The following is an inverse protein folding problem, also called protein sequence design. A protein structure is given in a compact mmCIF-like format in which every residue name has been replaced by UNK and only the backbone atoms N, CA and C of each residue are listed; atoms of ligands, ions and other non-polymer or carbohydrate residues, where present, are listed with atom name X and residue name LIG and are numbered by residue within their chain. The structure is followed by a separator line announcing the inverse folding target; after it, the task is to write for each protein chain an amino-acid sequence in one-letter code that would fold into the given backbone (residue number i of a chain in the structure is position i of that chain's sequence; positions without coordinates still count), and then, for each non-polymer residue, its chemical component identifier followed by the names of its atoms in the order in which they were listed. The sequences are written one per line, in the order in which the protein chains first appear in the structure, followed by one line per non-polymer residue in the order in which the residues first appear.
data_IF_699735808962
#
_entry.id   IF_699735808962
#
_cell.length_a   1.000
_cell.length_b   1.000
_cell.length_c   1.000
_cell.angle_alpha   90.00
_cell.angle_beta   90.00
_cell.angle_gamma   90.00
#
_symmetry.space_group_name_H-M   'P 1'
#
loop_
_entity.id
_entity.type
_entity.pdbx_description
1 polymer ?
#
# COMPACT_ATOMS: atom_id res chain seq x y z
N UNK A 1 -11.63 9.35 9.79
CA UNK A 1 -11.37 8.21 8.83
C UNK A 1 -10.85 6.83 9.03
N UNK A 2 -11.57 6.51 9.00
CA UNK A 2 -12.07 4.88 9.15
C UNK A 2 -10.88 4.09 8.28
N UNK A 3 -10.17 4.08 8.32
CA UNK A 3 -9.12 3.26 7.26
C UNK A 3 -9.84 1.96 7.55
N UNK A 4 -10.50 1.45 6.28
CA UNK A 4 -10.81 -0.58 6.71
C UNK A 4 -9.69 -1.26 5.16
N UNK A 5 -8.48 -1.41 5.98
CA UNK A 5 -7.22 -1.24 5.00
C UNK A 5 -7.47 -2.58 4.45
N UNK A 6 -7.24 -3.48 3.54
CA UNK A 6 -6.61 -4.57 3.28
C UNK A 6 -7.47 -5.64 3.17
N UNK A 7 -8.98 -5.86 3.00
CA UNK A 7 -9.98 -6.58 1.87
C UNK A 7 -9.36 -6.84 0.72
N UNK A 8 -8.64 -6.27 0.46
CA UNK A 8 -8.05 -6.46 -1.17
C UNK A 8 -6.64 -5.99 -0.90
N UNK A 9 -5.68 -6.63 -0.50
CA UNK A 9 -4.08 -6.43 -0.03
C UNK A 9 -3.50 -7.74 -0.78
N UNK A 10 -2.08 -7.67 -1.24
CA UNK A 10 -0.99 -8.68 -1.55
C UNK A 10 0.27 -8.29 -1.41
N UNK A 11 0.85 -9.27 -1.06
CA UNK A 11 1.96 -9.19 -1.29
C UNK A 11 2.87 -8.90 -2.03
N UNK A 12 3.44 -7.92 -1.85
CA UNK A 12 4.34 -6.52 -3.30
C UNK A 12 5.41 -7.70 -4.11
N UNK A 13 5.43 -9.09 -3.53
CA UNK A 13 6.75 -10.14 -4.40
C UNK A 13 5.46 -11.24 -5.02
N UNK A 14 4.41 -10.97 -4.92
CA UNK A 14 3.34 -11.74 -5.79
C UNK A 14 2.54 -11.58 -6.97
N UNK A 15 2.70 -11.70 -7.81
CA UNK A 15 2.40 -10.70 -8.75
C UNK A 15 1.10 -11.23 -9.36
N UNK A 16 0.67 -12.31 -9.11
CA UNK A 16 -0.48 -13.25 -9.30
C UNK A 16 -1.87 -12.64 -8.54
N UNK A 17 -1.17 -12.27 -6.91
CA UNK A 17 -2.14 -11.93 -6.29
C UNK A 17 -2.05 -10.04 -6.09
N UNK A 18 -1.34 -9.20 -6.75
CA UNK A 18 -1.46 -7.95 -7.36
C UNK A 18 -2.61 -8.07 -8.38
N UNK A 19 -2.17 -8.98 -9.68
CA UNK A 19 -3.10 -8.89 -10.70
C UNK A 19 -5.02 -8.93 -10.06
N UNK A 20 -4.98 -9.85 -9.20
CA UNK A 20 -6.41 -10.31 -8.67
C UNK A 20 -7.23 -8.84 -7.93
N UNK A 21 -6.47 -7.64 -7.21
CA UNK A 21 -6.78 -6.73 -7.42
C UNK A 21 -7.07 -5.69 -7.87
N UNK A 22 -6.27 -5.81 -9.33
CA UNK A 22 -6.59 -5.02 -10.16
C UNK A 22 -8.23 -5.18 -11.27
N UNK A 23 -8.13 -6.98 -11.09
CA UNK A 23 -9.31 -7.82 -11.45
C UNK A 23 -10.99 -7.45 -10.62
N UNK A 24 -10.59 -7.69 -9.12
CA UNK A 24 -11.73 -7.36 -8.20
C UNK A 24 -12.35 -6.30 -7.92
N UNK A 25 -11.38 -4.92 -8.41
CA UNK A 25 -11.83 -4.11 -8.14
C UNK A 25 -12.35 -3.02 -9.92
N UNK A 26 -11.94 -3.95 -10.47
CA UNK A 26 -12.12 -3.29 -11.72
C UNK A 26 -10.80 -1.76 -12.11
N UNK A 27 -10.14 -1.75 -11.61
CA UNK A 27 -9.06 -0.76 -11.52
C UNK A 27 -8.24 -0.95 -13.10
N UNK A 28 -8.05 0.09 -13.79
CA UNK A 28 -7.17 0.10 -14.85
C UNK A 28 -5.66 -0.06 -14.11
N UNK A 29 -5.01 -0.53 -14.72
CA UNK A 29 -3.40 -1.44 -14.12
C UNK A 29 -2.45 -0.27 -14.30
N UNK A 30 -3.03 0.80 -14.91
CA UNK A 30 -2.21 2.17 -14.97
C UNK A 30 -2.43 3.07 -13.69
N UNK A 31 -2.99 2.48 -12.86
CA UNK A 31 -2.79 3.31 -11.29
C UNK A 31 -2.04 2.85 -10.43
N UNK A 32 -1.04 3.32 -9.88
CA UNK A 32 -0.23 2.44 -8.78
C UNK A 32 -0.86 2.23 -7.86
N UNK A 33 -0.50 1.37 -7.09
CA UNK A 33 -0.36 0.66 -5.35
C UNK A 33 0.27 1.73 -4.70
N UNK A 34 -0.35 1.35 -3.07
CA UNK A 34 0.80 2.02 -2.07
C UNK A 34 1.08 0.86 -1.49
N UNK A 35 2.27 1.18 -1.54
CA UNK A 35 2.90 -0.30 -0.43
C UNK A 35 2.72 0.33 1.18
N UNK A 36 2.56 -0.61 1.88
CA UNK A 36 2.35 -0.30 3.50
C UNK A 36 3.35 -1.11 3.94
N UNK A 37 4.27 -0.82 4.83
CA UNK A 37 5.28 -1.33 5.78
C UNK A 37 4.81 -1.22 7.25
N UNK A 38 5.23 -2.18 7.97
CA UNK A 38 5.30 -2.27 9.48
C UNK A 38 6.08 -1.24 10.17
N UNK A 39 7.31 -0.97 9.74
CA UNK A 39 8.47 -0.19 10.04
C UNK A 39 9.28 0.69 9.64
N UNK A 40 10.03 2.11 9.91
CA UNK A 40 11.00 2.29 9.11
C UNK A 40 11.64 1.23 8.41
N UNK A 41 12.29 0.83 8.95
CA UNK A 41 13.78 -0.23 8.26
C UNK A 41 13.33 -0.84 7.31
N UNK A 42 11.91 -1.56 6.73
CA UNK A 42 11.73 -2.16 5.88
C UNK A 42 11.14 -0.75 4.44
N UNK A 43 11.02 0.16 4.43
CA UNK A 43 11.59 1.13 3.67
C UNK A 43 12.77 0.45 3.00
N UNK A 44 14.04 0.19 3.18
CA UNK A 44 14.79 -0.12 2.50
C UNK A 44 14.57 -1.47 1.50
N UNK A 45 13.64 -2.04 1.97
CA UNK A 45 13.83 -3.33 0.96
C UNK A 45 12.75 -3.20 -0.20
N UNK A 46 12.22 -1.62 -0.22
CA UNK A 46 11.43 -1.14 -1.26
C UNK A 46 11.94 -0.18 -2.79
N UNK A 47 12.47 0.86 -1.61
CA UNK A 47 12.90 2.06 -1.84
C UNK A 47 14.64 2.03 -1.85
N UNK A 48 15.34 2.89 -2.93
CA UNK A 48 16.40 3.30 -3.07
C UNK A 48 16.98 4.98 -2.88
N UNK A 49 18.06 5.55 -2.93
CA UNK A 49 18.14 6.81 -3.01
C UNK A 49 17.30 7.55 -1.80
N UNK A 50 17.02 7.34 -1.17
CA UNK A 50 16.50 7.98 0.17
C UNK A 50 17.16 9.29 0.33
N UNK A 51 16.20 10.30 0.31
CA UNK A 51 16.88 11.63 0.94
C UNK A 51 16.46 11.89 2.30
N UNK A 52 17.50 12.67 2.71
CA UNK A 52 17.44 12.95 4.26
C UNK A 52 16.31 13.89 4.22
N UNK A 53 15.28 14.27 3.39
CA UNK A 53 14.11 15.26 3.67
C UNK A 53 13.12 14.10 4.10
N UNK A 54 13.30 13.17 3.16
CA UNK A 54 12.59 12.15 3.30
C UNK A 54 12.41 12.02 4.48
N UNK A 55 13.86 11.20 5.22
CA UNK A 55 13.60 10.55 6.73
C UNK A 55 13.26 11.73 7.39
N UNK A 56 13.55 13.13 7.63
CA UNK A 56 12.65 13.52 8.54
C UNK A 56 11.37 13.69 8.45
N UNK A 57 10.83 13.96 7.21
CA UNK A 57 9.26 13.41 7.38
C UNK A 57 9.01 12.10 7.55
N UNK A 58 9.18 10.77 7.19
CA UNK A 58 8.92 9.63 7.73
C UNK A 58 8.88 9.57 9.54
N UNK A 59 9.98 10.12 10.00
CA UNK A 59 10.60 10.60 11.37
C UNK A 59 9.44 11.38 12.10
N UNK A 60 8.65 12.24 11.36
CA UNK A 60 7.75 13.11 11.84
C UNK A 60 6.19 12.90 11.41
N UNK A 61 5.96 11.91 10.81
CA UNK A 61 4.93 11.65 10.30
C UNK A 61 4.10 10.45 10.34
N UNK A 62 5.40 9.45 10.46
CA UNK A 62 4.96 7.85 10.42
C UNK A 62 5.41 7.47 11.85
N UNK A 63 4.10 6.32 12.38
CA UNK A 63 2.57 5.72 11.57
C UNK A 63 2.22 7.20 11.62
N UNK A 64 1.16 7.07 10.34
CA UNK A 64 0.48 8.23 9.76
C UNK A 64 -0.28 8.16 8.30
N UNK A 65 -1.25 8.80 7.77
CA UNK A 65 -1.34 9.30 6.75
C UNK A 65 -1.14 9.70 5.87
N UNK A 66 0.33 9.84 5.94
CA UNK A 66 1.16 10.34 4.94
C UNK A 66 1.88 9.34 4.13
N UNK A 67 1.78 9.45 2.27
CA UNK A 67 2.19 8.81 1.54
C UNK A 67 3.61 9.27 1.21
N UNK A 68 4.64 9.09 0.84
CA UNK A 68 5.73 9.52 0.19
C UNK A 68 6.08 8.74 -1.21
N UNK A 69 6.27 9.45 -1.91
CA UNK A 69 7.03 8.81 -3.49
C UNK A 69 8.44 8.68 -3.05
N UNK A 70 9.28 7.53 -3.21
CA UNK A 70 10.57 6.73 -3.24
C UNK A 70 10.86 6.43 -4.84
N UNK A 71 12.24 6.79 -5.25
CA UNK A 71 12.89 5.67 -6.40
C UNK A 71 12.35 4.38 -5.83
N UNK A 72 11.85 3.29 -6.72
CA UNK A 72 11.84 2.22 -6.66
C UNK A 72 12.90 1.23 -6.35
N UNK A 73 13.23 0.27 -5.68
CA UNK A 73 13.99 -1.10 -5.96
C UNK A 73 13.52 -1.65 -7.18
N UNK A 74 14.88 -2.64 -7.53
CA UNK A 74 14.40 -3.19 -9.06
C UNK A 74 13.59 -4.56 -8.40
N UNK A 75 13.68 -5.23 -7.17
CA UNK A 75 13.25 -6.02 -7.22
C UNK A 75 11.30 -5.63 -6.72
N UNK A 76 10.96 -4.58 -6.66
CA UNK A 76 9.20 -4.20 -6.90
C UNK A 76 8.73 -4.37 -8.12
N UNK A 77 8.03 -4.64 -8.44
CA UNK A 77 7.34 -5.32 -9.75
C UNK A 77 6.75 -3.98 -10.63
N UNK A 78 6.46 -4.03 -11.12
CA UNK A 78 6.59 -2.38 -12.42
C UNK A 78 4.53 -2.77 -12.04
N UNK A 79 3.84 -4.20 -11.95
CA UNK A 79 2.69 -4.16 -11.82
C UNK A 79 2.22 -3.16 -10.33
N UNK A 80 2.83 -3.04 -9.43
CA UNK A 80 2.62 -2.40 -8.35
C UNK A 80 3.06 -1.01 -8.37
N UNK A 81 3.76 -0.48 -9.41
CA UNK A 81 3.95 1.14 -9.55
C UNK A 81 3.25 1.52 -10.90
N UNK A 82 2.97 0.29 -11.77
CA UNK A 82 2.66 0.66 -13.19
C UNK A 82 3.16 1.23 -14.18
N UNK A 83 4.76 0.58 -14.06
CA UNK A 83 5.50 0.98 -14.90
C UNK A 83 6.77 1.83 -14.30
N UNK A 84 6.33 2.44 -13.29
CA UNK A 84 6.71 3.91 -12.73
C UNK A 84 8.27 3.90 -12.13
N UNK A 85 8.74 4.62 -12.46
CA UNK A 85 10.35 4.37 -11.68
C UNK A 85 10.26 4.63 -9.97
N UNK A 86 9.10 4.89 -9.45
CA UNK A 86 9.05 5.30 -7.80
C UNK A 86 7.97 4.20 -7.50
N UNK A 87 7.77 4.31 -6.23
CA UNK A 87 6.95 3.46 -5.47
C UNK A 87 6.67 4.26 -4.46
N UNK A 88 4.97 4.36 -4.39
CA UNK A 88 4.22 4.77 -3.06
C UNK A 88 4.56 3.83 -1.56
N UNK A 89 4.68 4.40 -0.74
CA UNK A 89 4.91 3.98 0.65
C UNK A 89 4.29 4.61 1.66
N UNK A 90 3.75 3.89 2.66
CA UNK A 90 2.99 4.58 3.56
C UNK A 90 3.49 3.17 4.84
N UNK A 91 3.69 3.99 6.14
CA UNK A 91 3.49 3.46 7.28
C UNK A 91 2.02 3.63 8.18
N UNK A 92 0.89 3.02 8.07
CA UNK A 92 -0.39 3.27 8.19
C UNK A 92 -0.07 3.61 10.58
N UNK A 93 -0.90 4.09 10.67
CA UNK A 93 -1.11 4.36 12.19
C UNK A 93 -1.99 3.24 12.47
N UNK A 94 -3.14 2.63 12.02
CA UNK A 94 -4.55 1.50 12.56
C UNK A 94 -3.55 0.15 13.33
N UNK A 95 -3.98 0.50 14.85
CA UNK A 95 -3.55 -0.89 15.60
C UNK A 95 -3.01 -2.05 14.85
N UNK A 96 -4.55 -2.84 14.36
CA UNK A 96 -5.05 -3.66 13.82
C UNK A 96 -4.00 -4.10 12.76
N UNK A 97 -4.01 -2.86 11.73
CA UNK A 97 -3.14 -2.95 10.31
C UNK A 97 -1.34 -3.03 11.07
N UNK A 98 -1.13 -2.81 11.99
CA UNK A 98 0.66 -2.61 12.04
C UNK A 98 0.76 -4.00 12.91
N UNK A 99 -0.20 -4.41 13.47
CA UNK A 99 -0.14 -5.62 14.11
C UNK A 99 -0.40 -7.21 12.89
N UNK A 100 -1.07 -7.01 12.26
CA UNK A 100 -1.11 -7.70 10.72
C UNK A 100 0.80 -8.09 9.96
N UNK A 101 0.61 -6.14 9.12
CA UNK A 101 1.77 -5.78 8.88
C UNK A 101 3.36 -6.88 9.80
N UNK A 102 3.33 -6.63 10.90
CA UNK A 102 4.22 -6.82 12.07
C UNK A 102 4.36 -8.60 11.93
N UNK A 103 3.56 -9.10 11.63
CA UNK A 103 3.21 -10.63 11.86
C UNK A 103 3.50 -10.98 10.66
N UNK A 104 3.43 -10.52 9.39
CA UNK A 104 4.24 -11.31 8.28
C UNK A 104 5.56 -10.43 7.87
N UNK A 105 6.23 -11.13 6.94
CA UNK A 105 7.76 -10.68 6.81
C UNK A 105 7.87 -10.01 5.65
N UNK A 106 7.05 -9.37 5.22
CA UNK A 106 6.70 -8.67 3.55
C UNK A 106 5.94 -7.63 3.60
N UNK A 107 6.16 -6.29 2.76
CA UNK A 107 5.21 -5.28 2.56
C UNK A 107 3.98 -5.87 1.69
N UNK A 108 3.28 -5.48 1.97
CA UNK A 108 1.51 -5.43 1.33
C UNK A 108 1.32 -4.20 0.52
N UNK A 109 1.01 -4.48 -1.14
CA UNK A 109 0.64 -3.41 -2.24
C UNK A 109 -1.55 -3.70 -1.45
N UNK A 110 -1.90 -2.70 -1.05
CA UNK A 110 -3.00 -2.31 -0.59
C UNK A 110 -3.79 -0.94 -1.56
N UNK A 111 -4.47 -1.10 -2.56
CA UNK A 111 -5.54 0.50 -2.44
C UNK A 111 -6.87 0.64 -1.72
N UNK A 112 -7.48 1.42 -1.66
CA UNK A 112 -8.70 1.89 -1.00
C UNK A 112 -9.74 0.65 -1.29
N UNK A 113 -10.21 0.08 -0.11
CA UNK A 113 -10.95 -1.22 -0.53
C UNK A 113 -12.69 -0.44 -0.64
N UNK A 114 -12.81 0.36 -2.06
CA UNK A 114 -13.90 0.57 -2.93
C UNK A 114 -13.89 0.32 -4.31
N UNK A 115 -14.48 0.15 -5.28
CA UNK A 115 -14.55 -0.36 -6.52
C UNK A 115 -14.11 0.78 -7.20
N UNK A 116 -13.10 0.88 -8.23
CA UNK A 116 -12.43 1.95 -8.60
C UNK A 116 -13.69 3.14 -9.36
N UNK A 117 -12.82 4.43 -8.77
CA UNK A 117 -13.92 5.51 -8.76
C UNK A 117 -15.21 5.56 -7.96
N UNK A 118 -14.85 4.54 -6.97
CA UNK A 118 -16.08 5.28 -5.94
C UNK A 118 -15.86 5.98 -4.57
N UNK A 119 -16.54 6.02 -3.49
CA UNK A 119 -16.48 6.94 -2.31
C UNK A 119 -15.48 5.44 -1.28
N UNK A 120 -14.65 6.43 -1.00
CA UNK A 120 -14.10 4.70 0.00
C UNK A 120 -14.81 4.97 1.56
N UNK A 121 -14.82 3.37 1.13
CA UNK A 121 -16.01 3.14 2.61
C UNK A 121 -15.06 3.19 3.69
N UNK A 122 -16.28 2.93 4.85
CA UNK A 122 -15.91 3.55 6.59
C UNK A 122 -16.56 2.62 7.43
N UNK A 123 -16.75 1.83 6.63
CA UNK A 123 -17.15 0.76 7.86
C UNK A 123 -17.09 -0.72 7.18
N UNK A 124 -16.41 -2.02 7.71
CA UNK A 124 -16.51 -3.24 6.78
C UNK A 124 -17.54 -3.60 6.08
N UNK A 125 -18.92 -3.62 6.67
CA UNK A 125 -20.28 -3.58 5.59
C UNK A 125 -20.55 -2.93 4.39
N UNK A 126 -20.08 -2.06 4.55
CA UNK A 126 -19.84 -0.77 3.16
C UNK A 126 -18.41 -1.78 2.07
N UNK A 127 -17.71 -2.66 2.69
CA UNK A 127 -17.11 -3.21 1.74
C UNK A 127 -17.39 -4.22 1.37
N UNK A 128 -18.15 -5.15 2.07
CA UNK A 128 -19.04 -6.46 1.86
C UNK A 128 -19.93 -6.06 1.07
N UNK A 129 -20.51 -5.23 0.91
CA UNK A 129 -21.54 -4.53 0.11
C UNK A 129 -21.05 -4.61 -1.24
N UNK A 130 -19.76 -4.11 -1.55
CA UNK A 130 -19.11 -3.72 -2.66
C UNK A 130 -18.24 -4.39 -3.78
N UNK A 131 -18.46 -6.11 -2.58
CA UNK A 131 -17.53 -7.26 -3.17
C UNK A 131 -18.12 -8.55 -2.94
N UNK A 132 -19.75 -8.69 -2.67
CA UNK A 132 -20.27 -9.27 -2.68
C UNK A 132 -20.84 -10.19 -4.28
#
# INVERSE_FOLDING_TARGET
MVDVPFAESAAINNEDAIAKIFVVKGRPQNHPLIVHIANIDELHTVAVDIHHDAINLVHACWPGPLTLLFPKKSTVPDMVTSGLGTVAVRMPAHELTLELLSSINFPLAAPSANPFGYVSPTTAEHVMGHFN
#
